data_IF_131834285411
#
_entry.id   IF_131834285411
#
_cell.length_a   1.000
_cell.length_b   1.000
_cell.length_c   1.000
_cell.angle_alpha   90.00
_cell.angle_beta   90.00
_cell.angle_gamma   90.00
#
_symmetry.space_group_name_H-M   'P 1'
#
loop_
_entity.id
_entity.type
_entity.pdbx_description
1 polymer ?
#
# COMPACT_ATOMS: atom_id res chain seq x y z
N UNK A 1 13.28 3.09 -3.85
CA UNK A 1 12.93 2.93 -2.63
C UNK A 1 13.21 1.33 -1.77
N UNK A 2 13.72 1.29 -0.98
CA UNK A 2 14.03 -0.55 -0.60
C UNK A 2 12.42 -1.07 0.29
N UNK A 3 12.78 -2.41 0.15
CA UNK A 3 11.07 -3.12 0.74
C UNK A 3 10.92 -2.08 2.58
N UNK A 4 12.29 -2.18 3.23
CA UNK A 4 12.12 -1.41 4.54
C UNK A 4 11.80 0.03 4.44
N UNK A 5 12.42 0.61 3.74
CA UNK A 5 11.55 2.09 3.42
C UNK A 5 10.20 1.94 2.80
N UNK A 6 9.80 1.47 2.11
CA UNK A 6 8.75 1.19 1.57
C UNK A 6 7.35 0.92 2.92
N UNK A 7 7.66 -0.13 3.83
CA UNK A 7 7.59 -0.44 5.12
C UNK A 7 7.19 0.88 5.71
N UNK A 8 8.45 1.33 5.92
CA UNK A 8 7.92 2.65 7.14
C UNK A 8 7.24 4.08 6.76
N UNK A 9 7.56 4.09 5.07
CA UNK A 9 6.68 5.15 4.25
C UNK A 9 5.30 5.54 4.28
N UNK A 10 4.83 3.99 3.82
CA UNK A 10 3.57 2.78 3.76
C UNK A 10 2.64 3.54 5.23
N UNK A 11 3.50 2.96 6.44
CA UNK A 11 2.45 2.51 7.90
C UNK A 11 2.74 4.10 8.44
N UNK A 12 3.60 4.77 8.24
CA UNK A 12 4.27 5.73 9.23
C UNK A 12 3.55 6.92 8.15
N UNK A 13 3.28 7.59 7.09
CA UNK A 13 2.88 8.64 6.56
C UNK A 13 1.09 7.89 6.93
N UNK A 14 0.68 7.05 6.54
CA UNK A 14 -1.14 6.81 6.21
C UNK A 14 -1.59 6.70 7.71
N UNK A 15 -0.93 6.10 9.12
CA UNK A 15 -1.29 6.28 10.03
C UNK A 15 -1.35 7.42 10.85
N UNK A 16 -0.44 8.47 10.48
CA UNK A 16 -0.44 9.41 10.75
C UNK A 16 -1.45 10.39 10.24
N UNK A 17 -1.80 10.34 8.89
CA UNK A 17 -2.91 10.67 8.04
C UNK A 17 -4.03 10.58 9.00
N UNK A 18 -4.44 8.85 9.08
CA UNK A 18 -5.66 8.93 9.82
C UNK A 18 -5.85 9.49 11.64
N UNK A 19 -4.70 9.47 12.14
CA UNK A 19 -4.94 10.46 13.64
C UNK A 19 -5.28 12.10 13.18
N UNK A 20 -4.61 12.71 12.14
CA UNK A 20 -5.16 13.72 11.58
C UNK A 20 -6.62 14.10 11.06
N UNK A 21 -7.20 13.23 10.66
CA UNK A 21 -8.23 13.10 9.94
C UNK A 21 -9.34 12.63 11.02
N UNK A 22 -9.41 12.16 12.07
CA UNK A 22 -9.84 11.63 13.23
C UNK A 22 -10.48 10.64 13.43
N UNK A 23 -9.70 9.78 12.17
CA UNK A 23 -9.66 8.28 12.07
C UNK A 23 -8.73 7.40 13.26
N UNK A 24 -8.64 8.07 14.20
CA UNK A 24 -7.81 7.17 15.12
C UNK A 24 -7.57 5.76 15.26
N UNK A 25 -8.94 5.17 15.61
CA UNK A 25 -8.80 3.69 16.06
C UNK A 25 -8.21 2.94 14.73
N UNK A 26 -8.22 3.70 13.06
CA UNK A 26 -7.87 2.55 12.22
C UNK A 26 -6.45 2.89 12.16
N UNK A 27 -5.66 3.79 13.09
CA UNK A 27 -4.53 4.04 12.44
C UNK A 27 -3.84 3.00 12.77
N UNK A 28 -3.79 2.31 13.77
CA UNK A 28 -3.17 0.59 14.28
C UNK A 28 -3.06 -0.41 12.68
N UNK A 29 -4.05 -0.25 12.55
CA UNK A 29 -4.63 -0.89 11.04
C UNK A 29 -4.03 -0.97 10.30
N UNK A 30 -4.04 0.59 9.91
CA UNK A 30 -3.50 1.24 8.30
C UNK A 30 -2.22 1.01 8.62
N UNK A 31 -1.29 1.17 10.10
CA UNK A 31 0.16 1.27 9.93
C UNK A 31 0.55 -0.08 9.42
N UNK A 32 -0.35 -1.31 9.93
CA UNK A 32 0.22 -2.66 9.86
C UNK A 32 0.41 -2.87 8.02
N UNK A 33 -1.45 -2.14 7.34
CA UNK A 33 -1.74 -2.93 6.44
C UNK A 33 -1.22 -2.13 5.49
N UNK A 34 -0.89 -0.92 5.87
CA UNK A 34 0.03 0.20 3.90
C UNK A 34 1.19 -0.33 4.66
N UNK A 35 2.09 -0.48 5.82
CA UNK A 35 3.11 -0.87 6.01
C UNK A 35 3.59 -2.26 5.41
N UNK A 36 2.67 -3.32 5.36
CA UNK A 36 2.42 -4.10 4.67
C UNK A 36 2.62 -4.22 2.71
N UNK A 37 1.59 -3.14 2.37
CA UNK A 37 1.54 -2.97 1.14
C UNK A 37 2.16 -2.72 0.74
N UNK A 38 3.47 -1.49 1.11
CA UNK A 38 4.63 -0.71 1.17
C UNK A 38 6.02 -1.86 0.83
N UNK A 39 5.63 -3.01 1.89
CA UNK A 39 6.87 -3.93 1.90
C UNK A 39 6.77 -5.02 0.71
N UNK A 40 5.64 -5.58 0.47
CA UNK A 40 5.29 -6.44 -0.51
C UNK A 40 5.40 -5.82 -2.01
N UNK A 41 5.19 -4.23 -2.11
CA UNK A 41 5.57 -3.81 -3.62
C UNK A 41 6.75 -3.63 -3.42
N UNK A 42 8.26 -3.28 -2.85
CA UNK A 42 9.46 -3.06 -2.70
C UNK A 42 9.86 -4.80 -2.65
N UNK A 43 9.41 -5.56 -1.91
CA UNK A 43 9.74 -7.16 -2.36
C UNK A 43 9.69 -7.72 -3.91
N UNK A 44 8.36 -7.52 -4.64
CA UNK A 44 8.25 -7.45 -5.67
C UNK A 44 9.12 -6.63 -6.84
N UNK A 45 9.23 -5.72 -6.51
CA UNK A 45 10.46 -4.71 -7.07
C UNK A 45 11.75 -5.09 -7.32
N UNK A 46 11.92 -5.13 -5.75
CA UNK A 46 13.30 -6.50 -5.70
C UNK A 46 13.71 -7.48 -6.66
N UNK A 47 12.85 -8.47 -6.57
CA UNK A 47 12.65 -9.80 -7.04
C UNK A 47 12.76 -9.56 -8.28
N UNK A 48 12.15 -9.15 -8.79
CA UNK A 48 11.88 -8.96 -10.83
C UNK A 48 12.87 -8.23 -11.40
N UNK A 49 13.64 -6.92 -10.47
CA UNK A 49 14.25 -5.81 -11.09
C UNK A 49 15.78 -6.68 -11.42
N UNK A 50 15.78 -8.29 -10.28
CA UNK A 50 17.26 -9.43 -10.29
C UNK A 50 17.19 -9.95 -11.65
N UNK A 51 16.19 -9.81 -12.18
CA UNK A 51 15.21 -10.73 -13.68
C UNK A 51 15.63 -10.18 -14.65
N UNK A 52 14.94 -9.02 -14.97
CA UNK A 52 14.57 -8.23 -15.77
C UNK A 52 16.31 -6.94 -15.25
N UNK A 53 16.90 -6.87 -16.38
CA UNK A 53 17.92 -5.46 -16.50
C UNK A 53 17.64 -4.69 -15.92
N UNK A 54 16.08 -3.96 -16.07
CA UNK A 54 15.94 -3.20 -15.93
C UNK A 54 14.38 -2.82 -15.19
N UNK A 55 14.22 -1.42 -14.56
CA UNK A 55 13.10 -1.30 -14.12
C UNK A 55 11.52 -1.35 -15.10
N UNK A 56 11.23 -2.37 -15.49
CA UNK A 56 10.27 -2.38 -16.74
C UNK A 56 8.94 -1.79 -16.06
N UNK A 57 7.89 -1.68 -17.07
CA UNK A 57 6.64 -1.43 -17.01
C UNK A 57 5.73 -2.27 -16.18
N UNK A 58 6.68 -3.49 -16.36
CA UNK A 58 5.86 -4.94 -15.80
C UNK A 58 5.82 -5.15 -14.68
N UNK A 59 7.45 -4.80 -13.89
CA UNK A 59 7.72 -4.76 -12.69
C UNK A 59 7.09 -3.77 -11.89
N UNK A 60 7.03 -2.33 -12.17
CA UNK A 60 6.04 -1.49 -11.71
C UNK A 60 4.58 -1.98 -11.29
N UNK A 61 3.87 -2.42 -12.36
CA UNK A 61 2.70 -2.95 -12.61
C UNK A 61 2.31 -4.21 -11.40
N UNK A 62 3.20 -5.44 -11.48
CA UNK A 62 3.36 -6.03 -10.95
C UNK A 62 3.22 -5.77 -9.35
N UNK A 63 4.04 -5.20 -8.72
CA UNK A 63 4.28 -4.36 -7.75
C UNK A 63 3.21 -3.92 -7.30
N UNK A 64 2.39 -3.00 -7.93
CA UNK A 64 1.27 -2.05 -7.47
C UNK A 64 -0.13 -2.87 -7.50
N UNK A 65 0.36 -4.08 -8.23
CA UNK A 65 -0.93 -5.46 -8.51
C UNK A 65 -0.95 -5.75 -6.93
N UNK A 66 0.22 -6.56 -6.99
CA UNK A 66 0.51 -7.30 -5.34
C UNK A 66 0.55 -6.31 -4.11
N UNK A 67 0.88 -5.09 -3.87
CA UNK A 67 0.42 -4.13 -3.32
C UNK A 67 -1.46 -4.07 -2.83
N UNK A 68 -1.94 -3.79 -3.92
CA UNK A 68 -3.17 -2.92 -3.83
C UNK A 68 -3.78 -4.54 -3.34
N UNK A 69 -3.43 -5.91 -3.72
CA UNK A 69 -4.21 -7.06 -3.14
C UNK A 69 -3.87 -7.16 -1.57
N UNK A 70 -2.79 -7.07 -1.28
CA UNK A 70 -2.14 -6.76 -0.01
C UNK A 70 -3.24 -5.95 1.00
N UNK A 71 -3.28 -4.29 0.35
CA UNK A 71 -4.10 -3.59 1.17
C UNK A 71 -5.53 -4.22 1.29
N UNK A 72 -5.94 -4.41 -0.06
CA UNK A 72 -7.72 -4.98 0.22
C UNK A 72 -7.92 -5.62 0.88
N UNK A 73 -7.19 -6.72 0.73
CA UNK A 73 -7.06 -8.06 2.08
C UNK A 73 -7.33 -7.89 3.51
N UNK A 74 -5.94 -6.72 3.71
CA UNK A 74 -5.45 -6.50 5.07
C UNK A 74 -7.01 -5.45 5.67
N UNK A 75 -7.65 -4.75 4.65
CA UNK A 75 -8.81 -4.01 5.46
C UNK A 75 -9.64 -4.54 5.83
N UNK A 76 -10.21 -5.69 4.36
CA UNK A 76 -11.11 -6.52 4.39
C UNK A 76 -10.70 -7.53 6.03
N UNK A 77 -9.87 -8.39 6.13
CA UNK A 77 -9.39 -8.92 7.29
C UNK A 77 -9.57 -8.08 8.61
N UNK A 78 -9.00 -6.86 8.43
CA UNK A 78 -9.04 -5.86 10.34
C UNK A 78 -10.48 -5.81 10.10
N UNK A 79 -11.55 -5.22 8.97
CA UNK A 79 -12.95 -4.73 9.47
C UNK A 79 -13.54 -6.06 10.01
N UNK A 80 -13.19 -7.43 9.22
CA UNK A 80 -14.02 -8.26 9.85
C UNK A 80 -14.12 -8.82 11.14
N UNK A 81 -12.14 -8.73 11.72
CA UNK A 81 -11.92 -9.56 12.68
C UNK A 81 -11.62 -8.57 14.09
N UNK A 82 -10.61 -7.28 13.72
CA UNK A 82 -9.85 -6.58 14.33
C UNK A 82 -10.76 -5.60 14.81
N UNK A 83 -11.32 -4.67 13.88
CA UNK A 83 -11.93 -3.70 14.33
C UNK A 83 -13.39 -3.89 14.99
N UNK A 84 -14.13 -4.94 14.66
CA UNK A 84 -15.01 -5.73 15.41
C UNK A 84 -15.07 -6.00 16.63
N UNK A 85 -13.52 -6.17 17.21
CA UNK A 85 -13.26 -5.67 18.88
C UNK A 85 -13.40 -4.42 19.75
N UNK A 86 -13.57 -3.94 18.75
CA UNK A 86 -13.77 -2.18 18.85
C UNK A 86 -14.75 -1.21 18.47
N UNK A 87 -15.74 -1.50 17.77
CA UNK A 87 -16.79 -1.37 17.43
C UNK A 87 -17.87 -2.31 16.57
N UNK A 88 -18.88 -2.64 17.38
CA UNK A 88 -19.78 -3.66 16.99
C UNK A 88 -20.41 -3.38 15.79
N UNK A 89 -20.46 -2.21 15.27
CA UNK A 89 -20.96 -1.44 13.76
C UNK A 89 -20.21 -2.22 12.95
N UNK A 90 -18.98 -2.99 12.56
CA UNK A 90 -18.02 -3.08 12.36
C UNK A 90 -18.01 -5.15 12.39
N UNK A 91 -17.56 -5.50 11.06
CA UNK A 91 -17.26 -6.93 10.86
C UNK A 91 -17.87 -7.27 9.26
N UNK A 92 -18.59 -8.48 8.89
CA UNK A 92 -18.82 -8.60 7.59
C UNK A 92 -19.66 -8.04 7.20
N UNK A 93 -20.39 -7.18 7.00
CA UNK A 93 -21.51 -6.34 7.06
C UNK A 93 -20.65 -5.08 6.04
N UNK A 94 -20.33 -4.31 7.28
CA UNK A 94 -19.26 -3.58 7.27
C UNK A 94 -17.99 -3.88 5.79
N UNK A 95 -17.00 -4.85 5.95
CA UNK A 95 -16.29 -5.08 5.16
C UNK A 95 -16.48 -5.10 4.04
N UNK A 96 -17.72 -6.07 3.74
CA UNK A 96 -18.89 -6.27 2.44
C UNK A 96 -18.78 -4.70 1.52
N UNK A 97 -19.27 -3.72 2.32
CA UNK A 97 -19.82 -2.07 1.94
C UNK A 97 -18.63 -1.51 2.01
N UNK A 98 -17.28 -1.89 2.24
CA UNK A 98 -15.88 -1.17 2.17
C UNK A 98 -15.45 -1.45 1.01
N UNK A 99 -15.63 -2.78 1.00
CA UNK A 99 -14.50 -3.60 -0.29
C UNK A 99 -14.58 -2.73 -1.73
N UNK A 100 -16.27 -2.63 -2.16
CA UNK A 100 -15.90 -1.72 -3.34
C UNK A 100 -14.89 -0.42 -3.23
N UNK A 101 -15.11 0.08 -1.90
CA UNK A 101 -14.30 1.62 -2.16
C UNK A 101 -12.54 0.95 -2.11
N UNK A 102 -12.36 0.35 -1.18
CA UNK A 102 -10.98 -0.35 -1.05
C UNK A 102 -10.69 -1.06 -2.55
N UNK A 103 -10.55 -1.49 -3.46
CA UNK A 103 -10.96 -1.85 -4.92
C UNK A 103 -10.41 -0.25 -5.56
N UNK A 104 -11.44 0.35 -5.43
CA UNK A 104 -11.46 1.26 -6.29
C UNK A 104 -10.11 2.56 -5.75
N UNK A 105 -9.97 2.34 -4.27
CA UNK A 105 -8.68 2.96 -3.34
C UNK A 105 -7.43 2.13 -3.98
N UNK A 106 -7.54 0.75 -4.09
CA UNK A 106 -6.46 0.14 -4.58
C UNK A 106 -5.85 0.16 -6.13
N UNK A 107 -6.81 0.69 -7.42
CA UNK A 107 -6.59 0.82 -8.07
C UNK A 107 -6.13 2.50 -8.73
N UNK A 108 -6.60 3.26 -7.79
CA UNK A 108 -6.33 4.53 -8.10
C UNK A 108 -4.64 4.99 -7.53
N UNK A 109 -4.35 3.62 -6.53
CA UNK A 109 -2.96 3.57 -5.89
C UNK A 109 -2.26 3.15 -7.15
N UNK A 110 -2.22 2.56 -7.27
CA UNK A 110 -1.84 1.17 -8.50
C UNK A 110 -1.31 2.33 -10.08
N UNK A 111 -2.15 3.19 -10.42
CA UNK A 111 -2.16 4.36 -11.12
C UNK A 111 -1.12 5.29 -11.31
N UNK A 112 -1.51 6.20 -9.85
CA UNK A 112 -0.51 6.77 -9.33
C UNK A 112 0.57 6.87 -9.00
N UNK A 113 1.10 5.67 -8.20
CA UNK A 113 2.40 5.10 -8.17
C UNK A 113 3.05 4.59 -9.44
N UNK A 114 2.42 4.25 -10.41
CA UNK A 114 2.98 3.68 -11.57
C UNK A 114 3.27 5.46 -11.85
N UNK A 115 2.57 5.97 -12.28
CA UNK A 115 2.32 7.73 -13.11
C UNK A 115 4.19 8.21 -12.14
N UNK A 116 3.44 8.32 -10.96
CA UNK A 116 5.41 8.72 -10.01
C UNK A 116 6.18 7.76 -10.45
N UNK A 117 5.91 6.67 -10.65
CA UNK A 117 7.42 6.29 -10.69
C UNK A 117 8.01 6.32 -11.76
N UNK A 118 7.22 6.06 -13.25
CA UNK A 118 7.61 6.72 -14.48
C UNK A 118 8.11 8.01 -14.43
N UNK A 119 7.30 9.41 -13.56
CA UNK A 119 7.79 10.08 -14.02
C UNK A 119 8.87 10.40 -13.16
N UNK A 120 9.58 9.66 -11.78
CA UNK A 120 10.89 9.98 -10.74
C UNK A 120 12.40 9.36 -11.93
N UNK A 121 11.52 8.63 -12.74
CA UNK A 121 13.07 8.16 -13.19
C UNK A 121 13.11 8.89 -14.67
N UNK A 122 12.11 9.60 -14.96
CA UNK A 122 12.38 10.49 -16.03
C UNK A 122 13.43 11.47 -15.87
N UNK A 123 13.24 12.04 -14.60
CA UNK A 123 14.06 13.45 -13.91
C UNK A 123 15.33 13.03 -12.95
N UNK A 124 15.70 11.45 -13.44
CA UNK A 124 16.43 10.63 -12.87
C UNK A 124 17.08 10.60 -11.38
N UNK A 125 15.65 11.23 -10.56
CA UNK A 125 16.00 11.59 -9.17
C UNK A 125 16.06 10.63 -8.18
N UNK A 126 16.14 9.29 -8.93
CA UNK A 126 16.49 7.90 -8.13
C UNK A 126 17.88 7.95 -7.93
N UNK A 127 18.93 8.90 -8.72
CA UNK A 127 20.01 8.86 -8.59
C UNK A 127 20.63 9.67 -7.00
N UNK A 128 19.85 10.24 -6.56
CA UNK A 128 20.00 11.04 -5.70
C UNK A 128 19.41 10.29 -3.95
N UNK A 129 18.38 9.41 -4.23
CA UNK A 129 17.94 8.80 -2.87
C UNK A 129 18.36 6.99 -3.32
N UNK A 130 19.70 7.18 -3.65
CA UNK A 130 20.08 5.65 -3.68
C UNK A 130 21.27 5.44 -3.10
N UNK A 131 22.45 6.80 -2.55
CA UNK A 131 23.07 6.75 -2.25
C UNK A 131 22.77 7.01 -0.68
#
# INVERSE_FOLDING_TARGET
>A
MGRKSGFLAGAIGSAIADIAMGYQHFAPVTFVVKGLEGFVAGLVVYALSKRFKEKNHVTILAASIAGSIVMISGYFVAELYVMRLFDETMGLAAALRDLPVNLVQGGVCAVVGYSLSVALEKFKVTKFITN
#
